data_IF_429897429443
#
_entry.id   IF_429897429443
#
_cell.length_a   1.000
_cell.length_b   1.000
_cell.length_c   1.000
_cell.angle_alpha   90.00
_cell.angle_beta   90.00
_cell.angle_gamma   90.00
#
_symmetry.space_group_name_H-M   'P 1'
#
loop_
_entity.id
_entity.type
_entity.pdbx_description
1 polymer ?
#
# COMPACT_ATOMS: atom_id res chain seq x y z
N UNK A 1 -25.86 15.32 -17.12
CA UNK A 1 -25.34 16.26 -16.41
C UNK A 1 -23.35 16.87 -16.68
N UNK A 2 -23.69 17.92 -16.50
CA UNK A 2 -21.95 18.47 -17.47
C UNK A 2 -21.34 18.43 -16.17
N UNK A 3 -20.27 17.50 -16.09
CA UNK A 3 -19.28 17.38 -15.64
C UNK A 3 -18.31 19.23 -15.75
N UNK A 4 -18.60 19.65 -14.73
CA UNK A 4 -17.79 20.68 -14.47
C UNK A 4 -15.97 21.20 -14.22
N UNK A 5 -15.52 20.70 -14.87
CA UNK A 5 -14.15 20.08 -14.63
C UNK A 5 -13.62 21.83 -14.40
N UNK A 6 -13.01 22.35 -13.55
CA UNK A 6 -12.12 23.11 -12.87
C UNK A 6 -10.92 23.14 -13.43
N UNK A 7 -10.38 24.30 -14.08
CA UNK A 7 -8.98 23.62 -14.98
C UNK A 7 -7.46 23.27 -13.91
N UNK A 8 -8.02 23.26 -12.38
CA UNK A 8 -7.21 22.22 -11.74
C UNK A 8 -7.62 21.11 -11.26
N UNK A 9 -8.16 20.42 -12.18
CA UNK A 9 -9.12 18.82 -12.05
C UNK A 9 -8.60 17.73 -12.69
N UNK A 10 -7.63 18.55 -13.95
CA UNK A 10 -6.96 17.65 -15.03
C UNK A 10 -5.68 17.64 -14.25
N UNK A 11 -5.03 16.05 -13.33
CA UNK A 11 -3.74 15.28 -13.36
C UNK A 11 -3.04 15.52 -14.60
N UNK A 12 -1.90 15.56 -14.21
CA UNK A 12 -0.58 15.37 -15.17
C UNK A 12 -0.49 13.72 -15.43
N UNK A 13 0.42 13.40 -16.08
CA UNK A 13 0.57 12.04 -16.61
C UNK A 13 1.63 11.36 -15.23
N UNK A 14 2.44 12.18 -14.78
CA UNK A 14 3.27 11.80 -14.02
C UNK A 14 2.64 11.76 -12.44
N UNK A 15 1.16 12.63 -12.44
CA UNK A 15 0.44 12.25 -11.34
C UNK A 15 -0.70 11.27 -11.32
N UNK A 16 -0.97 11.22 -12.26
CA UNK A 16 -1.75 9.37 -12.52
C UNK A 16 -0.89 8.50 -12.40
N UNK A 17 0.28 8.35 -13.23
CA UNK A 17 1.04 7.16 -13.00
C UNK A 17 1.70 7.28 -11.33
N UNK A 18 1.83 8.33 -10.43
CA UNK A 18 1.90 8.25 -9.16
C UNK A 18 0.44 7.75 -8.29
N UNK A 19 -0.71 7.73 -8.57
CA UNK A 19 -2.16 7.09 -8.32
C UNK A 19 -1.75 5.75 -8.28
N UNK A 20 -1.75 5.42 -9.36
CA UNK A 20 -1.30 3.81 -9.90
C UNK A 20 -0.62 3.01 -8.87
N UNK A 21 0.87 3.78 -8.98
CA UNK A 21 2.11 3.61 -8.00
C UNK A 21 1.69 3.30 -6.65
N UNK A 22 0.94 4.06 -5.93
CA UNK A 22 0.23 3.95 -4.44
C UNK A 22 -0.49 3.25 -4.62
N UNK A 23 -1.48 3.00 -5.26
CA UNK A 23 -2.60 1.76 -5.44
C UNK A 23 -1.86 0.61 -5.62
N UNK A 24 -0.65 0.15 -6.34
CA UNK A 24 -0.02 -1.01 -6.18
C UNK A 24 0.45 -1.41 -5.60
N UNK A 25 1.39 0.03 -4.53
CA UNK A 25 2.27 -0.40 -3.61
C UNK A 25 1.11 -1.08 -2.06
N UNK A 26 -0.48 -0.16 -2.09
CA UNK A 26 -1.28 -1.05 -1.50
C UNK A 26 -1.40 -2.66 -1.54
N UNK A 27 -1.27 -3.09 -2.66
CA UNK A 27 -1.74 -4.44 -3.18
C UNK A 27 -0.11 -4.81 -2.65
N UNK A 28 1.24 -4.65 -3.13
CA UNK A 28 2.52 -4.94 -2.46
C UNK A 28 2.16 -5.35 -0.60
N UNK A 29 1.95 -4.30 0.19
CA UNK A 29 2.14 -4.52 1.23
C UNK A 29 0.51 -5.41 1.79
N UNK A 30 -0.39 -5.56 1.20
CA UNK A 30 -1.26 -6.81 1.47
C UNK A 30 -0.76 -8.39 1.05
N UNK A 31 -0.15 -8.28 -0.09
CA UNK A 31 0.25 -9.53 -0.83
C UNK A 31 1.28 -10.11 0.50
N UNK A 32 2.46 -9.18 0.95
CA UNK A 32 3.11 -9.81 1.63
C UNK A 32 2.69 -10.23 2.93
N UNK A 33 1.86 -9.40 3.45
CA UNK A 33 0.83 -9.90 4.45
C UNK A 33 0.07 -11.46 4.40
N UNK A 34 -0.42 -11.33 3.65
CA UNK A 34 -0.81 -12.56 2.58
C UNK A 34 0.12 -13.72 3.11
N UNK A 35 1.57 -13.67 2.23
CA UNK A 35 2.59 -14.54 2.13
C UNK A 35 2.96 -14.96 3.44
N UNK A 36 3.58 -13.62 4.07
CA UNK A 36 3.93 -13.94 5.63
C UNK A 36 3.34 -14.55 6.64
N UNK A 37 1.97 -14.03 6.43
CA UNK A 37 0.77 -14.33 7.49
C UNK A 37 0.77 -16.08 6.96
N UNK A 38 0.77 -16.92 5.96
CA UNK A 38 0.60 -18.55 5.97
C UNK A 38 1.93 -19.01 6.16
N UNK A 39 2.86 -18.03 6.55
CA UNK A 39 4.67 -18.52 7.05
C UNK A 39 4.64 -18.94 8.21
N UNK A 40 4.07 -17.88 8.52
CA UNK A 40 3.98 -17.38 10.43
C UNK A 40 2.99 -17.18 11.22
N UNK A 41 2.22 -18.51 11.14
CA UNK A 41 0.30 -18.56 11.12
C UNK A 41 0.26 -18.43 12.58
N UNK A 42 1.62 -18.19 13.64
CA UNK A 42 1.05 -18.14 14.84
C UNK A 42 1.21 -16.43 15.44
N UNK A 43 1.54 -15.90 14.24
CA UNK A 43 1.55 -14.41 14.45
C UNK A 43 0.39 -13.79 14.05
N UNK A 44 -0.73 -12.85 14.66
CA UNK A 44 -1.73 -12.99 13.99
C UNK A 44 -1.70 -11.29 13.69
N UNK A 45 -0.90 -10.77 13.40
CA UNK A 45 -0.77 -9.29 13.19
C UNK A 45 -0.91 -9.35 11.90
N UNK A 46 -0.19 -10.28 10.82
CA UNK A 46 -0.18 -10.44 9.79
C UNK A 46 -1.77 -10.71 8.88
N UNK A 47 -2.36 -11.22 9.45
CA UNK A 47 -3.53 -11.62 9.20
C UNK A 47 -4.41 -10.37 9.48
N UNK A 48 -4.43 -9.86 10.45
CA UNK A 48 -5.13 -8.63 10.68
C UNK A 48 -4.47 -7.61 9.81
N UNK A 49 -3.42 -6.86 9.21
CA UNK A 49 -3.11 -5.87 8.14
C UNK A 49 -3.42 -6.12 7.03
N UNK A 50 -3.48 -7.79 6.38
CA UNK A 50 -4.39 -8.02 4.61
C UNK A 50 -5.24 -7.39 4.96
N UNK A 51 -6.37 -6.91 5.85
CA UNK A 51 -7.48 -7.07 6.02
C UNK A 51 -7.99 -5.74 5.74
N UNK A 52 -6.50 -4.56 6.30
CA UNK A 52 -6.81 -3.32 6.57
C UNK A 52 -5.94 -2.66 5.22
N UNK A 53 -5.11 -3.75 4.84
CA UNK A 53 -4.44 -2.76 3.72
C UNK A 53 -5.71 -3.13 2.02
N UNK A 54 -6.57 -4.23 2.42
CA UNK A 54 -7.32 -4.49 0.79
C UNK A 54 -8.34 -3.01 0.94
N UNK A 55 -8.59 -2.38 2.45
CA UNK A 55 -9.07 -1.21 2.31
C UNK A 55 -8.54 -0.14 1.62
N UNK A 56 -7.40 0.06 1.87
CA UNK A 56 -6.67 1.40 1.61
C UNK A 56 -6.38 0.89 0.03
N UNK A 57 -6.37 -0.61 -0.77
CA UNK A 57 -6.41 -0.64 -2.29
C UNK A 57 -7.58 0.02 -2.90
N UNK A 58 -8.63 -0.44 -1.92
CA UNK A 58 -10.31 0.02 -2.61
C UNK A 58 -10.06 1.44 -2.58
N UNK A 59 -8.90 2.43 -1.28
CA UNK A 59 -9.72 3.43 -1.44
C UNK A 59 -8.20 4.84 -2.59
N UNK A 60 -7.34 3.98 -2.93
CA UNK A 60 -6.61 4.41 -3.55
C UNK A 60 -6.94 4.09 -5.20
N UNK A 61 -7.73 2.64 -5.64
CA UNK A 61 -8.32 2.47 -6.53
C UNK A 61 -9.42 3.25 -6.80
N UNK A 62 -10.35 4.38 -5.65
CA UNK A 62 -11.28 5.25 -6.02
C UNK A 62 -10.60 6.49 -6.82
N UNK A 63 -9.06 6.77 -6.01
CA UNK A 63 -8.52 7.45 -6.77
C UNK A 63 -8.25 8.03 -7.97
N UNK A 64 -8.09 6.78 -8.41
CA UNK A 64 -7.88 6.24 -9.81
C UNK A 64 -8.82 6.47 -10.93
N UNK A 65 -10.04 5.83 -10.32
CA UNK A 65 -10.95 6.14 -10.99
C UNK A 65 -11.65 7.09 -11.23
N UNK A 66 -11.36 7.94 -9.73
CA UNK A 66 -12.33 9.42 -10.10
C UNK A 66 -10.98 10.60 -11.07
N UNK A 67 -9.67 10.10 -11.51
CA UNK A 67 -9.30 10.67 -11.59
C UNK A 67 -9.02 9.79 -14.06
N UNK A 68 -9.64 9.25 -13.76
CA UNK A 68 -9.49 8.05 -14.88
C UNK A 68 -8.25 7.53 -15.13
N UNK A 69 -7.62 7.23 -14.13
CA UNK A 69 -6.10 5.99 -14.26
C UNK A 69 -7.32 4.65 -14.40
N UNK A 70 -6.82 3.72 -15.44
CA UNK A 70 -7.32 2.39 -15.37
C UNK A 70 -6.36 1.52 -14.85
N UNK A 71 -7.13 0.97 -13.85
CA UNK A 71 -6.79 0.00 -13.14
C UNK A 71 -7.41 -1.94 -13.63
N UNK A 72 -7.91 -1.84 -14.04
CA UNK A 72 -8.84 -3.07 -14.53
C UNK A 72 -7.97 -4.39 -15.64
N UNK A 73 -6.75 -3.68 -15.29
CA UNK A 73 -5.80 -4.94 -16.38
C UNK A 73 -5.15 -5.15 -14.77
N UNK A 74 -5.16 -5.03 -13.22
CA UNK A 74 -4.64 -5.47 -12.34
C UNK A 74 -5.27 -6.42 -11.49
N UNK A 75 -4.98 -7.83 -11.88
CA UNK A 75 -5.90 -8.79 -11.38
C UNK A 75 -5.50 -8.69 -9.72
N UNK A 76 -6.57 -8.32 -8.98
CA UNK A 76 -6.13 -7.87 -7.19
C UNK A 76 -6.25 -9.58 -6.51
N UNK A 77 -7.02 -10.46 -7.11
CA UNK A 77 -7.16 -12.00 -6.53
C UNK A 77 -5.63 -12.42 -6.45
N UNK A 78 -4.80 -12.33 -7.49
CA UNK A 78 -3.49 -12.59 -7.87
C UNK A 78 -2.53 -11.82 -6.88
N UNK A 79 -2.34 -12.69 -5.96
CA UNK A 79 -1.53 -12.49 -4.95
C UNK A 79 0.35 -12.50 -5.60
N UNK A 80 1.73 -11.90 -5.75
CA UNK A 80 2.39 -11.77 -5.85
C UNK A 80 2.70 -11.07 -7.10
N UNK A 81 1.84 -10.76 -8.25
CA UNK A 81 1.78 -10.22 -9.47
C UNK A 81 1.70 -8.98 -8.92
N UNK A 82 2.32 -7.59 -9.96
CA UNK A 82 2.62 -6.37 -10.26
C UNK A 82 3.35 -6.02 -11.47
N UNK A 83 2.87 -5.23 -12.20
CA UNK A 83 2.70 -4.16 -13.23
C UNK A 83 4.50 -3.47 -12.71
N UNK A 84 4.17 -2.82 -11.92
CA UNK A 84 5.82 -2.01 -11.87
C UNK A 84 6.99 -3.31 -11.37
N UNK A 85 7.76 -3.09 -11.80
CA UNK A 85 9.10 -3.77 -11.93
C UNK A 85 9.42 -3.84 -10.31
N UNK A 86 9.52 -2.64 -10.35
CA UNK A 86 10.31 -2.13 -8.60
C UNK A 86 9.26 -2.41 -7.31
N UNK A 87 8.16 -2.75 -7.89
CA UNK A 87 7.04 -2.88 -6.87
C UNK A 87 7.44 -4.16 -6.83
N UNK A 88 7.07 -5.05 -7.70
CA UNK A 88 7.85 -6.53 -7.81
C UNK A 88 9.25 -6.80 -7.03
N UNK A 89 9.77 -6.11 -7.15
CA UNK A 89 11.59 -6.47 -7.10
C UNK A 89 11.36 -5.97 -5.06
N UNK A 90 10.45 -5.13 -4.64
CA UNK A 90 10.26 -4.79 -3.53
C UNK A 90 9.85 -5.98 -2.93
N UNK A 91 8.36 -6.47 -3.13
CA UNK A 91 7.86 -7.64 -3.05
C UNK A 91 8.94 -8.97 -2.51
N UNK A 92 9.21 -9.12 -3.97
CA UNK A 92 10.23 -10.53 -3.79
C UNK A 92 11.62 -10.41 -2.55
N UNK A 93 12.29 -9.29 -2.34
CA UNK A 93 13.16 -9.05 -1.33
C UNK A 93 12.42 -9.28 -0.17
N UNK A 94 11.72 -8.52 0.04
CA UNK A 94 10.81 -8.40 1.58
C UNK A 94 9.93 -9.77 1.77
N UNK A 95 9.54 -10.80 0.70
CA UNK A 95 9.13 -11.74 0.93
C UNK A 95 10.42 -13.00 1.24
N UNK A 96 11.59 -12.73 1.08
CA UNK A 96 12.68 -13.08 0.94
C UNK A 96 13.10 -13.35 2.37
N UNK A 97 13.61 -12.04 2.91
CA UNK A 97 13.79 -11.76 4.21
C UNK A 97 12.70 -12.27 5.11
N UNK A 98 11.52 -11.79 5.24
CA UNK A 98 10.25 -12.03 6.20
C UNK A 98 10.47 -14.09 6.36
N UNK A 99 10.83 -15.32 4.91
CA UNK A 99 10.21 -16.07 4.86
C UNK A 99 11.72 -16.86 6.34
N UNK A 100 13.13 -16.15 6.62
CA UNK A 100 14.15 -16.29 7.26
C UNK A 100 13.60 -16.55 9.00
N UNK A 101 12.56 -15.92 9.38
CA UNK A 101 12.23 -15.92 10.47
C UNK A 101 11.14 -15.08 10.75
N UNK A 102 10.16 -15.21 12.18
CA UNK A 102 9.15 -14.50 12.46
C UNK A 102 9.87 -13.06 12.67
N UNK A 103 10.77 -12.80 13.65
CA UNK A 103 11.28 -11.60 13.42
C UNK A 103 11.70 -10.89 12.68
N UNK A 104 12.08 -11.28 11.66
CA UNK A 104 12.41 -11.14 10.18
C UNK A 104 11.21 -10.41 9.28
N UNK A 105 10.58 -11.37 9.29
CA UNK A 105 9.08 -11.01 9.09
C UNK A 105 8.12 -9.75 9.57
N UNK A 106 8.68 -9.58 11.05
CA UNK A 106 7.64 -8.51 11.55
C UNK A 106 8.36 -7.38 11.44
N UNK A 107 9.88 -6.98 10.87
CA UNK A 107 10.68 -6.24 10.83
C UNK A 107 10.67 -5.57 9.10
N UNK A 108 9.70 -6.76 8.49
CA UNK A 108 9.53 -6.43 7.19
C UNK A 108 8.16 -5.86 7.52
N UNK A 109 7.19 -6.07 7.87
CA UNK A 109 6.17 -5.37 8.17
C UNK A 109 6.24 -3.74 8.79
N UNK A 110 6.90 -3.54 9.59
CA UNK A 110 7.77 -2.21 9.81
C UNK A 110 8.23 -1.69 8.74
N UNK A 111 9.22 -1.91 8.11
CA UNK A 111 9.62 -1.42 6.66
C UNK A 111 8.80 -1.31 5.68
N UNK A 112 7.35 -1.90 5.34
CA UNK A 112 6.35 -1.45 4.71
C UNK A 112 5.76 -0.51 4.59
N UNK A 113 5.37 -0.27 6.53
CA UNK A 113 4.26 0.92 6.90
C UNK A 113 5.13 2.48 6.82
N UNK A 114 6.88 2.11 7.04
CA UNK A 114 7.33 3.21 6.99
C UNK A 114 7.22 3.04 5.29
N UNK A 115 7.70 2.64 4.54
CA UNK A 115 7.70 3.32 3.32
C UNK A 115 6.79 3.85 2.17
N UNK A 116 5.44 2.99 3.01
CA UNK A 116 4.33 3.54 2.55
C UNK A 116 3.59 4.77 2.91
N UNK A 117 3.94 5.17 4.07
CA UNK A 117 4.29 6.79 4.65
C UNK A 117 5.20 7.76 4.11
N UNK A 118 6.01 7.23 4.33
CA UNK A 118 7.02 7.96 3.02
C UNK A 118 6.74 8.61 1.61
N UNK A 119 6.07 7.37 1.05
CA UNK A 119 5.80 7.65 -0.36
C UNK A 119 4.45 8.45 -0.56
N UNK A 120 3.55 8.36 0.40
CA UNK A 120 2.25 8.94 0.46
C UNK A 120 3.24 10.64 0.82
N UNK A 121 3.45 10.43 1.85
CA UNK A 121 4.05 12.30 1.48
C UNK A 121 4.92 12.79 0.65
N UNK A 122 5.46 12.12 0.25
CA UNK A 122 6.44 12.61 -1.71
C UNK A 122 4.95 12.87 -2.60
N UNK A 123 4.27 11.42 -2.36
CA UNK A 123 3.45 11.71 -3.85
C UNK A 123 2.00 12.81 -3.43
N UNK A 124 1.84 13.01 -1.87
CA UNK A 124 1.13 14.34 -1.82
C UNK A 124 2.05 15.82 -2.20
N UNK A 125 2.40 15.98 -2.55
CA UNK A 125 3.32 17.22 -2.89
C UNK A 125 3.07 17.36 -4.45
N UNK A 126 2.02 18.68 -4.67
CA UNK A 126 1.92 18.89 -6.07
C UNK A 126 0.34 18.66 -6.41
N UNK A 127 -0.31 17.31 -5.71
CA UNK A 127 -1.49 16.99 -6.13
C UNK A 127 -2.59 18.06 -5.64
N UNK A 128 -3.73 17.62 -6.20
CA UNK A 128 -5.04 18.60 -5.84
C UNK A 128 -5.24 18.39 -4.27
N UNK A 129 -5.86 18.68 -3.16
CA UNK A 129 -6.39 19.00 -2.28
C UNK A 129 -7.30 17.80 -1.60
N UNK A 130 -7.95 17.21 -2.48
CA UNK A 130 -8.87 15.92 -2.56
C UNK A 130 -8.44 14.74 -2.27
N UNK A 131 -7.39 14.74 -3.45
CA UNK A 131 -5.74 13.44 -3.01
C UNK A 131 -5.60 13.54 -2.37
N UNK A 132 -4.35 14.72 -1.67
CA UNK A 132 -4.16 14.81 -0.29
C UNK A 132 -4.61 14.64 0.54
N UNK A 133 -5.96 14.94 0.47
CA UNK A 133 -6.93 14.45 1.53
C UNK A 133 -7.63 12.96 1.86
N UNK A 134 -7.27 12.20 1.02
CA UNK A 134 -6.94 11.12 0.89
C UNK A 134 -5.55 10.43 1.52
N UNK A 135 -5.04 10.63 0.67
CA UNK A 135 -3.23 10.25 1.56
C UNK A 135 -3.22 10.64 2.79
N UNK A 136 -3.62 11.35 3.17
CA UNK A 136 -3.43 11.79 4.65
C UNK A 136 -4.50 10.61 5.23
N UNK A 137 -5.43 10.48 5.12
CA UNK A 137 -6.35 9.56 5.39
C UNK A 137 -5.19 7.87 5.47
N UNK A 138 -5.23 7.62 4.34
CA UNK A 138 -4.12 6.26 4.31
C UNK A 138 -3.15 6.10 4.86
N UNK A 139 -2.28 7.36 5.22
CA UNK A 139 -0.85 7.50 6.51
C UNK A 139 -1.11 7.73 7.44
N UNK A 140 -2.64 8.16 8.03
CA UNK A 140 -3.24 7.83 9.13
C UNK A 140 -3.39 6.35 9.98
N UNK A 141 -4.12 5.08 8.61
CA UNK A 141 -3.93 3.99 8.70
C UNK A 141 -2.46 3.29 9.14
N UNK A 142 -1.66 3.75 8.05
CA UNK A 142 -0.33 3.04 7.80
C UNK A 142 0.35 3.54 9.33
N UNK A 143 0.03 4.40 10.12
CA UNK A 143 0.97 4.77 11.18
C UNK A 143 0.29 3.73 12.32
N UNK A 144 -0.76 3.23 12.45
CA UNK A 144 -1.71 2.47 12.59
C UNK A 144 -1.22 1.00 12.90
N UNK A 145 -0.82 0.62 11.38
CA UNK A 145 -0.78 -0.55 11.19
C UNK A 145 1.19 -0.76 12.07
N UNK A 146 2.03 0.25 11.58
CA UNK A 146 3.39 0.75 11.88
C UNK A 146 2.90 0.22 13.79
N UNK A 147 2.23 0.88 14.48
CA UNK A 147 2.09 0.51 15.88
C UNK A 147 1.75 -1.04 15.88
N UNK A 148 1.04 -1.03 15.33
CA UNK A 148 1.01 -2.99 15.45
C UNK A 148 2.14 -3.72 15.20
N UNK A 149 3.24 -3.30 13.97
CA UNK A 149 4.39 -4.28 13.99
C UNK A 149 5.32 -4.30 15.06
N UNK A 150 5.51 -3.07 15.17
CA UNK A 150 6.26 -2.13 16.45
C UNK A 150 5.71 -2.84 17.92
N UNK A 151 4.46 -3.31 18.08
CA UNK A 151 4.10 -4.13 19.08
C UNK A 151 4.14 -5.72 19.14
N UNK A 152 3.71 -6.00 17.91
CA UNK A 152 4.44 -7.68 17.63
C UNK A 152 6.02 -7.93 17.49
N UNK A 153 7.01 -6.86 17.38
CA UNK A 153 8.45 -7.24 17.50
C UNK A 153 8.57 -6.91 19.10
N UNK A 154 8.43 -6.19 19.84
CA UNK A 154 8.42 -6.12 21.11
C UNK A 154 7.98 -7.08 21.82
N UNK A 155 6.80 -7.72 21.65
CA UNK A 155 6.39 -9.14 21.74
C UNK A 155 7.47 -10.34 21.57
N UNK A 156 7.93 -10.28 20.53
CA UNK A 156 8.64 -11.16 19.98
C UNK A 156 10.10 -10.70 20.62
N UNK A 157 10.91 -9.87 20.74
CA UNK A 157 11.81 -10.08 21.36
C UNK A 157 12.21 -10.21 22.78
#
# INVERSE_FOLDING_TARGET
MSINTNPGDILTEDQKDMLFFIYEGEKVARDIYITLGEIHKSEYTFAMMQFAEQRDIDCARDLCDTYGVETSHVNEDTVCKFESLVLQTLYDACTEKGKKSLHDALEVGEFIEVSDIEDLEHASVGMPSDVVHVYENLKTRNLRHLGAFQAALSRAA
#
